data_IF_135966787312
#
_entry.id   IF_135966787312
#
_cell.length_a   1.000
_cell.length_b   1.000
_cell.length_c   1.000
_cell.angle_alpha   90.00
_cell.angle_beta   90.00
_cell.angle_gamma   90.00
#
_symmetry.space_group_name_H-M   'P 1'
#
loop_
_entity.id
_entity.type
_entity.pdbx_description
1 polymer ?
#
# COMPACT_ATOMS: atom_id res chain seq x y z
N UNK A 1 -4.83 -13.52 -11.27
CA UNK A 1 -5.44 -13.31 -10.39
C UNK A 1 -4.30 -14.04 -9.38
N UNK A 2 -3.58 -15.31 -9.31
CA UNK A 2 -2.54 -16.03 -8.63
C UNK A 2 -1.84 -14.77 -8.07
N UNK A 3 -0.66 -14.15 -8.80
CA UNK A 3 0.19 -13.28 -8.60
C UNK A 3 0.06 -12.54 -7.74
N UNK A 4 -1.84 -11.74 -8.00
CA UNK A 4 -1.99 -10.77 -7.10
C UNK A 4 -2.57 -10.84 -5.56
N UNK A 5 -3.13 -12.08 -5.42
CA UNK A 5 -3.00 -12.85 -4.49
C UNK A 5 -2.01 -12.76 -3.13
N UNK A 6 -0.69 -13.02 -3.80
CA UNK A 6 0.91 -13.57 -3.68
C UNK A 6 1.22 -12.15 -2.90
N UNK A 7 1.33 -10.97 -3.86
CA UNK A 7 1.49 -9.51 -3.75
C UNK A 7 1.15 -9.40 -2.58
N UNK A 8 -0.77 -9.76 -2.16
CA UNK A 8 -1.19 -9.25 -1.23
C UNK A 8 -0.75 -9.94 0.41
N UNK A 9 -0.18 -11.10 0.46
CA UNK A 9 -0.01 -12.01 1.53
C UNK A 9 1.61 -11.66 1.50
N UNK A 10 2.56 -11.60 0.39
CA UNK A 10 3.72 -10.89 1.50
C UNK A 10 4.11 -9.36 1.43
N UNK A 11 2.82 -8.64 0.93
CA UNK A 11 2.78 -7.09 1.54
C UNK A 11 2.21 -7.37 3.15
N UNK A 12 1.28 -8.08 3.46
CA UNK A 12 0.60 -7.80 4.78
C UNK A 12 2.41 -8.50 5.70
N UNK A 13 3.12 -9.61 5.70
CA UNK A 13 3.96 -10.35 6.02
C UNK A 13 5.17 -9.24 6.31
N UNK A 14 5.22 -8.05 5.55
CA UNK A 14 6.10 -7.21 5.86
C UNK A 14 5.93 -6.05 6.04
N UNK A 15 4.56 -5.56 6.84
CA UNK A 15 4.17 -4.49 7.36
C UNK A 15 4.09 -4.39 8.12
N UNK A 16 4.00 -5.72 8.99
CA UNK A 16 4.29 -6.09 11.03
C UNK A 16 5.21 -5.36 11.43
N UNK A 17 7.02 -4.94 10.91
CA UNK A 17 7.94 -4.80 11.40
C UNK A 17 8.07 -3.16 10.95
N UNK A 18 7.59 -2.94 10.23
CA UNK A 18 7.46 -1.21 9.98
C UNK A 18 6.48 0.00 10.51
N UNK A 19 5.83 -1.43 11.35
CA UNK A 19 4.99 0.24 11.61
C UNK A 19 5.30 0.80 12.86
N UNK A 20 6.26 0.14 13.54
CA UNK A 20 7.25 0.45 14.72
C UNK A 20 8.41 2.02 13.39
N UNK A 21 8.14 2.89 13.01
CA UNK A 21 8.64 3.71 12.52
C UNK A 21 9.07 4.74 13.84
N UNK A 22 9.97 4.51 14.54
CA UNK A 22 10.42 5.26 15.66
C UNK A 22 10.40 6.36 15.57
N UNK A 23 9.96 7.79 16.16
CA UNK A 23 9.84 8.93 15.86
C UNK A 23 11.48 9.47 16.57
N UNK A 24 12.38 9.15 15.26
CA UNK A 24 13.73 9.91 15.67
C UNK A 24 13.95 11.34 15.91
N UNK A 25 12.98 12.19 16.06
CA UNK A 25 12.91 13.19 15.59
C UNK A 25 12.30 14.23 17.55
N UNK A 26 11.67 12.96 17.83
CA UNK A 26 10.65 13.28 19.13
C UNK A 26 11.63 12.93 20.39
N UNK A 27 12.62 12.01 20.63
CA UNK A 27 13.26 11.96 21.36
C UNK A 27 13.01 10.85 22.88
N UNK A 28 11.43 10.87 22.82
CA UNK A 28 10.72 10.28 23.64
C UNK A 28 9.81 9.00 22.75
N UNK A 29 10.05 7.46 22.85
CA UNK A 29 9.13 6.69 22.11
C UNK A 29 7.75 6.68 23.09
N UNK A 30 8.08 7.08 23.75
CA UNK A 30 6.56 6.70 24.72
C UNK A 30 6.02 8.10 24.92
N UNK A 31 6.27 9.16 24.64
CA UNK A 31 5.48 10.27 24.65
C UNK A 31 4.33 10.34 23.52
N UNK A 32 3.22 10.93 23.99
CA UNK A 32 2.17 11.20 23.55
C UNK A 32 1.92 11.49 21.97
N UNK A 33 3.49 12.07 21.94
CA UNK A 33 3.39 13.43 19.96
C UNK A 33 4.13 12.06 19.61
N UNK A 34 4.58 11.10 19.82
CA UNK A 34 5.09 9.68 19.20
C UNK A 34 3.85 8.85 18.47
N UNK A 35 3.12 8.67 19.50
CA UNK A 35 1.40 7.50 19.28
C UNK A 35 0.73 8.66 18.22
N UNK A 36 0.85 9.67 18.84
CA UNK A 36 0.05 10.59 17.57
C UNK A 36 0.39 10.31 16.21
N UNK A 37 2.22 10.58 16.08
CA UNK A 37 2.44 10.38 14.55
C UNK A 37 2.26 8.76 14.14
N UNK A 38 2.62 8.35 15.13
CA UNK A 38 2.35 6.77 14.37
C UNK A 38 0.97 6.48 13.62
N UNK A 39 -0.22 6.60 14.36
CA UNK A 39 -1.54 6.72 13.56
C UNK A 39 -1.46 7.70 12.28
N UNK A 40 -0.93 8.73 12.58
CA UNK A 40 -0.65 9.72 11.09
C UNK A 40 -0.13 9.33 9.66
N UNK A 41 0.62 7.98 10.27
CA UNK A 41 1.52 7.19 9.16
C UNK A 41 0.74 6.65 8.67
N UNK A 42 0.08 5.31 10.05
CA UNK A 42 -0.84 4.34 9.74
C UNK A 42 -1.77 5.13 8.55
N UNK A 43 -2.51 6.06 8.71
CA UNK A 43 -3.39 6.88 8.29
C UNK A 43 -3.08 7.09 6.90
N UNK A 44 -2.35 7.70 6.45
CA UNK A 44 -1.52 7.93 5.16
C UNK A 44 -1.09 6.91 4.47
N UNK A 45 -0.54 6.18 5.06
CA UNK A 45 -0.50 4.64 4.23
C UNK A 45 -2.00 3.87 3.64
N UNK A 46 -2.90 4.36 4.68
CA UNK A 46 -4.05 3.41 4.41
C UNK A 46 -4.53 4.24 3.78
N UNK A 47 -4.66 5.46 2.91
CA UNK A 47 -5.41 5.89 1.95
C UNK A 47 -4.21 6.00 0.52
N UNK A 48 -2.92 5.87 0.47
CA UNK A 48 -1.91 6.00 -0.24
C UNK A 48 -1.93 4.46 -1.00
N UNK A 49 -2.18 3.75 0.13
CA UNK A 49 -1.94 2.77 -0.34
C UNK A 49 -3.19 1.79 -1.66
N UNK A 50 -4.25 2.00 -0.98
CA UNK A 50 -5.83 1.89 -1.93
C UNK A 50 -5.82 2.36 -3.12
N UNK A 51 -4.91 3.83 -3.34
CA UNK A 51 -5.22 4.93 -4.37
C UNK A 51 -4.05 4.02 -5.42
N UNK A 52 -2.86 3.93 -5.10
CA UNK A 52 -2.02 3.37 -5.68
C UNK A 52 -2.39 1.99 -6.51
N UNK A 53 -3.00 1.17 -5.44
CA UNK A 53 -3.23 0.16 -5.96
C UNK A 53 -4.28 0.04 -6.96
N UNK A 54 -5.72 1.00 -6.93
CA UNK A 54 -6.78 0.87 -7.88
C UNK A 54 -6.22 1.62 -9.08
N UNK A 55 -4.97 2.64 -9.11
CA UNK A 55 -4.66 3.04 -10.51
C UNK A 55 -3.86 2.03 -11.49
N UNK A 56 -3.12 1.38 -10.57
CA UNK A 56 -2.86 0.34 -11.39
C UNK A 56 -3.36 -0.84 -11.82
N UNK A 57 -4.32 -1.07 -11.15
CA UNK A 57 -5.48 -2.60 -11.63
C UNK A 57 -6.31 -1.37 -13.21
N UNK A 58 -6.50 -0.23 -12.89
CA UNK A 58 -7.17 0.22 -13.72
C UNK A 58 -6.19 0.30 -15.23
N UNK A 59 -4.93 1.04 -15.06
CA UNK A 59 -3.81 0.66 -16.11
C UNK A 59 -4.03 -0.96 -16.46
N UNK A 60 -4.13 -1.83 -15.95
CA UNK A 60 -3.82 -3.24 -16.46
C UNK A 60 -4.81 -3.67 -17.33
N UNK A 61 -6.49 -3.15 -16.57
CA UNK A 61 -7.21 -3.08 -17.27
C UNK A 61 -7.88 -3.15 -18.49
N UNK A 62 -7.55 -1.98 -18.56
CA UNK A 62 -7.44 -1.07 -20.48
C UNK A 62 -6.62 -2.02 -20.88
N UNK A 63 -4.86 -2.41 -20.64
CA UNK A 63 -4.29 -3.25 -21.62
C UNK A 63 -4.81 -4.60 -21.75
N UNK A 64 -5.57 -4.99 -20.99
CA UNK A 64 -6.07 -6.42 -21.45
C UNK A 64 -7.05 -6.19 -22.28
N UNK A 65 -7.79 -5.02 -21.69
CA UNK A 65 -9.17 -4.57 -22.39
C UNK A 65 -9.12 -4.21 -24.21
N UNK A 66 -7.46 -3.62 -24.38
CA UNK A 66 -6.98 -3.13 -25.26
C UNK A 66 -6.58 -4.70 -26.45
N UNK A 67 -6.24 -5.21 -26.04
CA UNK A 67 -5.78 -6.34 -26.12
C UNK A 67 -6.69 -7.90 -26.89
N UNK A 68 -7.32 -7.81 -25.95
CA UNK A 68 -9.06 -8.49 -26.55
C UNK A 68 -9.36 -7.68 -28.03
N UNK A 69 -9.63 -6.50 -28.02
CA UNK A 69 -10.27 -5.68 -28.84
C UNK A 69 -9.47 -5.64 -30.48
N UNK A 70 -7.96 -5.88 -30.03
CA UNK A 70 -7.04 -6.01 -31.07
C UNK A 70 -7.10 -7.26 -32.32
N UNK A 71 -7.24 -8.72 -31.25
CA UNK A 71 -7.30 -9.72 -31.42
C UNK A 71 -8.49 -10.51 -32.50
N UNK A 72 -9.58 -9.12 -32.25
CA UNK A 72 -10.82 -9.81 -32.84
C UNK A 72 -10.97 -9.16 -34.00
N UNK A 73 -9.93 -7.72 -34.55
CA UNK A 73 -9.99 -7.92 -36.10
C UNK A 73 -9.26 -8.53 -36.92
#
# INVERSE_FOLDING_TARGET
MKYFKYIIISGLYTSAEILMACATCFGDPNSNAGKGMDMAIITLLGIIGPLLFAIAIGIISIGIKSKRLNETK
#
